data_IF_600887187691
#
_entry.id   IF_600887187691
#
_cell.length_a   1.000
_cell.length_b   1.000
_cell.length_c   1.000
_cell.angle_alpha   90.00
_cell.angle_beta   90.00
_cell.angle_gamma   90.00
#
_symmetry.space_group_name_H-M   'P 1'
#
loop_
_entity.id
_entity.type
_entity.pdbx_description
1 polymer ?
#
# COMPACT_ATOMS: atom_id res chain seq x y z
N UNK A 1 -2.50 -7.55 -14.25
CA UNK A 1 -2.33 -6.50 -13.38
C UNK A 1 -3.22 -6.47 -12.58
N UNK A 2 -2.86 -5.68 -11.29
CA UNK A 2 -3.48 -5.56 -10.25
C UNK A 2 -5.03 -5.34 -10.62
N UNK A 3 -6.12 -5.59 -9.89
CA UNK A 3 -7.46 -5.41 -9.72
C UNK A 3 -7.94 -4.39 -8.75
N UNK A 4 -8.88 -3.66 -8.51
CA UNK A 4 -9.38 -2.90 -7.21
C UNK A 4 -10.73 -4.02 -6.80
N UNK A 5 -11.32 -4.51 -5.78
CA UNK A 5 -11.98 -5.61 -5.70
C UNK A 5 -13.47 -4.26 -5.33
N UNK A 6 -14.48 -4.47 -6.16
CA UNK A 6 -15.24 -2.97 -5.45
C UNK A 6 -16.28 -3.42 -4.87
N UNK A 7 -16.51 -5.25 -4.46
CA UNK A 7 -17.13 -5.48 -3.50
C UNK A 7 -16.73 -5.39 -1.88
N UNK A 8 -15.59 -5.55 -1.94
CA UNK A 8 -14.65 -4.74 -0.56
C UNK A 8 -14.07 -3.35 -0.12
N UNK A 9 -13.91 -2.85 -1.60
CA UNK A 9 -13.86 -1.27 -1.28
C UNK A 9 -14.87 -0.49 -1.31
N UNK A 10 -14.76 0.11 -0.68
CA UNK A 10 -16.17 1.90 -0.73
C UNK A 10 -15.83 2.69 -1.50
N UNK A 11 -14.59 3.63 -1.36
CA UNK A 11 -14.74 4.49 -2.31
C UNK A 11 -13.13 5.09 -2.03
N UNK A 12 -12.56 4.87 -3.32
CA UNK A 12 -11.21 5.13 -3.58
C UNK A 12 -10.83 6.67 -3.99
N UNK A 13 -9.71 7.02 -2.81
CA UNK A 13 -9.41 8.59 -3.44
C UNK A 13 -8.19 8.27 -4.40
N UNK A 14 -8.30 8.80 -5.54
CA UNK A 14 -7.51 9.17 -7.07
C UNK A 14 -6.38 9.80 -5.91
N UNK A 15 -6.20 10.79 -5.43
CA UNK A 15 -5.46 11.74 -5.10
C UNK A 15 -4.26 11.10 -4.05
N UNK A 16 -4.72 10.00 -3.53
CA UNK A 16 -3.87 9.00 -1.87
C UNK A 16 -3.75 8.34 -2.96
N UNK A 17 -4.09 7.57 -3.83
CA UNK A 17 -3.43 6.74 -4.92
C UNK A 17 -2.40 7.01 -5.49
N UNK A 18 -2.62 8.27 -6.31
CA UNK A 18 -1.52 8.74 -6.90
C UNK A 18 -0.51 9.04 -6.07
N UNK A 19 0.15 9.33 -4.64
CA UNK A 19 0.94 9.24 -3.92
C UNK A 19 1.62 7.76 -3.61
N UNK A 20 0.47 6.71 -3.39
CA UNK A 20 0.96 5.15 -3.83
C UNK A 20 1.52 5.02 -4.53
N UNK A 21 1.08 5.38 -5.77
CA UNK A 21 1.85 4.71 -7.03
C UNK A 21 3.36 4.02 -7.14
N UNK A 22 4.13 5.19 -6.41
CA UNK A 22 5.29 5.02 -6.96
C UNK A 22 5.83 3.78 -6.27
N UNK A 23 5.18 3.04 -5.05
CA UNK A 23 5.62 1.98 -3.86
C UNK A 23 4.79 0.76 -3.95
N UNK A 24 3.74 1.14 -4.29
CA UNK A 24 2.68 -0.26 -4.04
C UNK A 24 3.36 -1.52 -4.88
N UNK A 25 3.82 -1.40 -5.98
CA UNK A 25 4.73 -2.57 -6.69
C UNK A 25 5.99 -2.86 -5.85
N UNK A 26 6.98 -2.34 -5.22
CA UNK A 26 7.87 -2.67 -4.61
C UNK A 26 7.12 -3.09 -3.34
N UNK A 27 6.28 -2.42 -2.55
CA UNK A 27 5.61 -3.21 -1.10
C UNK A 27 4.60 -4.79 -1.24
N UNK A 28 4.07 -4.69 -2.76
CA UNK A 28 3.64 -6.05 -3.03
C UNK A 28 4.10 -7.19 -3.16
N UNK A 29 6.37 -6.75 -3.67
CA UNK A 29 6.96 -7.60 -3.91
C UNK A 29 7.98 -7.70 -2.66
N UNK A 30 7.47 -7.35 -1.89
CA UNK A 30 8.12 -8.26 -0.44
C UNK A 30 9.26 -6.44 0.42
N UNK A 31 9.24 -6.13 -0.73
CA UNK A 31 10.30 -4.65 -0.09
C UNK A 31 9.84 -4.21 0.99
N UNK A 32 10.68 -4.15 1.95
CA UNK A 32 10.24 -3.49 3.48
C UNK A 32 10.44 -2.21 3.51
N UNK A 33 9.47 -1.69 4.18
CA UNK A 33 9.24 -0.47 4.02
C UNK A 33 10.25 0.83 4.25
N UNK A 34 11.54 0.17 5.39
CA UNK A 34 12.57 0.56 5.96
C UNK A 34 13.37 0.62 4.45
N UNK A 35 13.29 -0.43 3.64
CA UNK A 35 14.89 -0.52 2.73
C UNK A 35 14.75 0.39 1.81
N UNK A 36 13.52 1.16 1.50
CA UNK A 36 12.82 2.55 0.70
C UNK A 36 13.00 3.78 1.64
N UNK A 37 13.42 4.20 2.38
CA UNK A 37 13.34 5.27 3.47
C UNK A 37 11.92 5.66 3.45
N UNK A 38 10.66 4.59 3.44
CA UNK A 38 9.16 5.22 3.94
C UNK A 38 8.35 4.46 5.37
N UNK A 39 9.42 4.26 6.06
CA UNK A 39 9.33 3.72 7.12
C UNK A 39 10.40 3.11 7.78
N UNK A 40 9.42 2.46 9.52
CA UNK A 40 10.56 2.08 10.14
C UNK A 40 10.22 0.13 10.42
N UNK A 41 10.90 -1.21 10.04
CA UNK A 41 10.15 -2.14 9.74
C UNK A 41 9.26 -2.48 8.67
N UNK A 42 8.28 -2.88 8.93
CA UNK A 42 6.98 -3.35 7.79
C UNK A 42 6.21 -1.95 7.36
N UNK A 43 6.11 -1.14 8.24
CA UNK A 43 4.76 -0.39 8.18
C UNK A 43 5.77 1.02 7.02
N UNK A 44 5.17 1.10 6.11
CA UNK A 44 5.37 2.09 5.15
C UNK A 44 4.20 3.66 5.64
N UNK A 45 4.73 5.31 5.36
CA UNK A 45 3.90 6.10 5.45
C UNK A 45 4.11 6.80 4.55
N UNK A 46 3.17 7.08 3.70
CA UNK A 46 3.01 8.08 2.89
C UNK A 46 1.96 9.34 2.86
N UNK A 47 2.60 10.57 2.51
CA UNK A 47 1.95 12.03 2.93
C UNK A 47 1.16 12.20 1.05
N UNK A 48 0.02 12.31 1.47
CA UNK A 48 -0.85 12.58 0.73
C UNK A 48 -1.47 14.17 0.16
N UNK A 49 -1.16 15.01 -0.49
CA UNK A 49 -1.24 16.55 -0.41
C UNK A 49 -2.66 17.13 -0.15
N UNK A 50 -3.61 16.49 0.09
CA UNK A 50 -5.08 16.86 0.52
C UNK A 50 -6.03 15.88 0.28
N UNK A 51 -6.93 15.06 0.71
CA UNK A 51 -7.94 14.38 0.55
C UNK A 51 -9.33 15.11 0.38
N UNK A 52 -8.73 16.70 1.10
CA UNK A 52 -10.53 17.34 1.12
C UNK A 52 -11.21 16.65 2.63
N UNK A 53 -12.26 17.81 1.85
CA UNK A 53 -13.71 17.20 2.65
C UNK A 53 -14.21 15.87 2.68
N UNK A 54 -14.82 15.15 3.97
CA UNK A 54 -14.83 15.49 5.48
C UNK A 54 -13.47 15.52 5.84
N UNK A 55 -12.55 15.13 5.38
CA UNK A 55 -10.98 14.37 6.19
C UNK A 55 -10.61 15.42 6.47
N UNK A 56 -10.44 16.79 5.81
CA UNK A 56 -9.85 17.88 6.10
C UNK A 56 -10.19 19.28 5.50
N UNK A 57 -9.96 20.42 5.94
CA UNK A 57 -10.47 21.80 5.48
C UNK A 57 -9.37 22.34 4.56
N UNK A 58 -8.51 21.10 4.37
CA UNK A 58 -6.94 21.81 3.72
C UNK A 58 -5.74 21.31 4.47
N UNK A 59 -4.38 21.27 4.05
CA UNK A 59 -3.72 20.33 4.69
C UNK A 59 -3.28 19.03 4.57
N UNK A 60 -2.34 18.47 4.79
CA UNK A 60 -1.72 17.15 4.68
C UNK A 60 -2.02 16.06 5.56
N UNK A 61 -2.74 14.79 4.99
CA UNK A 61 -2.16 13.46 5.41
C UNK A 61 -1.24 12.38 5.57
N UNK A 62 -1.06 11.72 6.35
CA UNK A 62 -0.25 10.50 6.58
C UNK A 62 -0.68 9.65 6.83
N UNK A 63 -0.51 8.33 5.56
CA UNK A 63 -1.17 7.38 5.59
C UNK A 63 -0.13 6.44 5.99
N UNK A 64 -0.76 5.08 6.72
CA UNK A 64 0.14 3.84 7.32
C UNK A 64 -0.40 3.36 5.95
N UNK A 65 0.49 2.61 5.44
CA UNK A 65 0.71 1.14 4.70
C UNK A 65 1.04 0.19 5.45
N UNK A 66 0.09 -1.12 5.21
CA UNK A 66 0.74 -2.21 5.48
C UNK A 66 0.25 -3.43 4.63
N UNK A 67 1.29 -4.22 4.47
CA UNK A 67 1.33 -5.70 3.18
C UNK A 67 0.57 -6.72 4.45
N UNK A 68 -0.85 -6.84 3.80
CA UNK A 68 -1.48 -8.37 4.28
C UNK A 68 -1.15 -9.41 4.05
N UNK A 69 -0.76 -9.46 2.68
CA UNK A 69 -0.12 -10.46 1.76
C UNK A 69 0.80 -10.27 0.93
N UNK A 70 2.04 -10.75 0.82
CA UNK A 70 3.31 -10.39 -0.22
C UNK A 70 3.42 -11.36 -1.45
N UNK A 71 3.76 -10.99 -2.25
CA UNK A 71 3.74 -11.88 -3.09
C UNK A 71 5.31 -12.70 -3.40
N UNK A 72 6.52 -12.37 -2.34
CA UNK A 72 7.17 -13.31 -1.91
C UNK A 72 6.77 -14.23 -1.40
N UNK A 73 5.94 -14.36 0.06
CA UNK A 73 5.57 -15.38 0.75
C UNK A 73 4.87 -16.30 0.20
N UNK A 74 3.30 -15.57 -0.72
CA UNK A 74 2.60 -16.74 -1.45
C UNK A 74 3.57 -17.45 -2.54
N UNK A 75 4.75 -17.10 -2.82
CA UNK A 75 5.17 -17.57 -3.52
C UNK A 75 5.81 -19.01 -3.10
N UNK A 76 6.31 -18.88 -2.09
CA UNK A 76 6.99 -19.99 -1.26
C UNK A 76 6.07 -20.99 -0.79
N UNK A 77 4.70 -20.44 -0.52
CA UNK A 77 3.81 -21.44 0.61
C UNK A 77 3.36 -22.33 -1.06
N UNK A 78 3.49 -22.06 -2.32
CA UNK A 78 3.00 -22.46 -3.67
C UNK A 78 3.84 -23.59 -3.97
N UNK A 79 5.04 -23.38 -3.00
CA UNK A 79 6.47 -24.44 -3.58
C UNK A 79 6.41 -25.33 -2.46
N UNK A 80 6.01 -25.23 -1.42
CA UNK A 80 6.17 -26.60 -0.36
C UNK A 80 4.97 -27.05 -0.32
N UNK A 81 3.79 -26.91 -1.25
CA UNK A 81 2.21 -27.56 -1.36
C UNK A 81 2.30 -28.65 -2.53
N UNK A 82 3.74 -28.55 -3.07
CA UNK A 82 3.45 -29.40 -4.15
C UNK A 82 4.27 -30.32 -3.77
N UNK A 83 4.51 -31.47 -3.42
CA UNK A 83 5.04 -33.10 -2.85
C UNK A 83 3.66 -34.17 -2.43
#
# INVERSE_FOLDING_TARGET
GAKVNLEETDAICTHAFASFLPYIVALRKGVRASDIGLGKGEKAYVQCLDPGPPYTDGGTVIFEIMVVRDEAEESMENSEGSD
#
